data_IF_287296045495
#
_entry.id   IF_287296045495
#
_cell.length_a   1.000
_cell.length_b   1.000
_cell.length_c   1.000
_cell.angle_alpha   90.00
_cell.angle_beta   90.00
_cell.angle_gamma   90.00
#
_symmetry.space_group_name_H-M   'P 1'
#
loop_
_entity.id
_entity.type
_entity.pdbx_description
1 polymer ?
#
# COMPACT_ATOMS: atom_id res chain seq x y z
N UNK A 1 -13.19 -7.67 -12.53
CA UNK A 1 -12.51 -7.96 -11.27
C UNK A 1 -13.92 -8.14 -10.41
N UNK A 2 -13.99 -9.12 -9.42
CA UNK A 2 -15.01 -9.49 -8.63
C UNK A 2 -14.50 -8.64 -7.41
N UNK A 3 -15.41 -7.70 -6.84
CA UNK A 3 -15.54 -7.29 -5.14
C UNK A 3 -15.81 -7.97 -4.33
N UNK A 4 -15.20 -7.91 -3.16
CA UNK A 4 -15.36 -8.38 -1.88
C UNK A 4 -15.68 -7.38 -0.67
N UNK A 5 -16.72 -7.64 0.16
CA UNK A 5 -16.88 -6.67 1.09
C UNK A 5 -16.75 -7.55 2.20
N UNK A 6 -16.16 -6.62 2.97
CA UNK A 6 -15.67 -6.82 4.67
C UNK A 6 -16.45 -5.40 5.24
N UNK A 7 -16.58 -6.02 6.70
CA UNK A 7 -17.00 -5.53 7.69
C UNK A 7 -16.01 -5.27 9.23
N UNK A 8 -15.16 -3.94 9.54
CA UNK A 8 -13.93 -3.74 10.31
C UNK A 8 -14.95 -3.10 11.29
N UNK A 9 -14.42 -3.37 12.43
CA UNK A 9 -14.33 -1.65 13.97
C UNK A 9 -13.22 -1.14 13.72
N UNK A 10 -13.48 0.05 14.04
CA UNK A 10 -12.08 1.21 13.72
C UNK A 10 -11.02 0.42 14.00
N UNK A 11 -11.27 0.12 15.22
CA UNK A 11 -9.55 -0.78 15.74
C UNK A 11 -8.75 -1.68 14.77
N UNK A 12 -10.20 -2.56 14.16
CA UNK A 12 -9.51 -3.58 12.77
C UNK A 12 -8.87 -2.64 12.17
N UNK A 13 -9.84 -1.79 11.71
CA UNK A 13 -9.54 -0.90 10.47
C UNK A 13 -8.03 -0.25 10.59
N UNK A 14 -8.18 0.20 11.96
CA UNK A 14 -6.44 1.19 11.89
C UNK A 14 -5.35 0.04 12.15
N UNK A 15 -5.64 -1.34 12.05
CA UNK A 15 -4.55 -2.32 12.34
C UNK A 15 -3.96 -2.87 10.38
N UNK A 16 -5.08 -2.53 9.87
CA UNK A 16 -5.58 -2.61 8.37
C UNK A 16 -4.27 -1.27 8.17
N UNK A 17 -4.47 -0.30 8.74
CA UNK A 17 -4.14 0.89 7.95
C UNK A 17 -2.45 0.56 8.39
N UNK A 18 -2.07 0.55 9.37
CA UNK A 18 -0.62 0.31 9.76
C UNK A 18 0.29 -0.84 9.36
N UNK A 19 -0.47 -1.34 9.00
CA UNK A 19 0.23 -2.91 8.48
C UNK A 19 0.69 -2.27 6.41
N UNK A 20 -0.64 -1.43 6.00
CA UNK A 20 -0.29 -1.23 4.65
C UNK A 20 0.79 0.05 4.76
N UNK A 21 0.63 1.07 5.36
CA UNK A 21 2.03 1.94 5.87
C UNK A 21 3.03 1.20 5.73
N UNK A 22 3.41 0.52 6.46
CA UNK A 22 4.28 -0.79 6.82
C UNK A 22 5.26 -1.30 5.65
N UNK A 23 4.21 -2.28 4.82
CA UNK A 23 4.12 -2.28 3.34
C UNK A 23 4.57 -1.37 2.38
N UNK A 24 3.80 -0.02 2.04
CA UNK A 24 4.21 1.04 1.16
C UNK A 24 5.86 1.37 1.65
N UNK A 25 6.04 1.78 3.05
CA UNK A 25 7.38 1.96 2.71
C UNK A 25 8.53 1.01 2.43
N UNK A 26 8.03 0.04 2.86
CA UNK A 26 9.01 -0.96 2.22
C UNK A 26 9.25 -1.38 0.47
N UNK A 27 8.08 -1.10 -0.09
CA UNK A 27 8.17 -1.00 -1.63
C UNK A 27 8.43 0.25 -2.12
N UNK A 28 8.47 1.30 -1.40
CA UNK A 28 8.89 2.31 -1.86
C UNK A 28 10.70 2.35 -1.83
N UNK A 29 10.98 1.72 -0.42
CA UNK A 29 12.41 1.28 -0.35
C UNK A 29 13.31 0.42 -1.64
N UNK A 30 12.35 -0.64 -1.53
CA UNK A 30 12.74 -1.15 -2.36
C UNK A 30 12.84 -1.15 -4.74
N UNK A 31 12.07 0.03 -4.66
CA UNK A 31 11.57 0.75 -5.73
C UNK A 31 13.27 1.81 -5.34
N UNK A 32 13.57 2.80 -4.86
CA UNK A 32 15.23 3.24 -4.35
C UNK A 32 15.95 2.48 -4.85
N UNK A 33 16.11 1.29 -4.01
CA UNK A 33 17.12 0.29 -4.34
C UNK A 33 16.94 -0.49 -6.00
N UNK A 34 16.17 -0.44 -6.40
CA UNK A 34 16.11 -0.87 -7.87
C UNK A 34 16.52 -0.13 -8.98
N UNK A 35 16.30 1.39 -8.22
CA UNK A 35 16.65 2.53 -9.16
C UNK A 35 18.37 2.76 -9.32
N UNK A 36 18.65 2.62 -7.72
CA UNK A 36 20.44 2.79 -7.47
C UNK A 36 20.80 1.58 -8.18
N UNK A 37 20.51 0.27 -8.29
CA UNK A 37 21.06 -0.79 -9.32
C UNK A 37 20.76 -0.71 -10.89
N UNK A 38 19.87 -0.01 -11.39
CA UNK A 38 19.61 0.88 -12.67
C UNK A 38 18.56 -0.38 -12.78
N UNK A 39 17.98 -1.55 -12.59
CA UNK A 39 17.03 -2.24 -12.96
C UNK A 39 15.75 -1.66 -13.15
N UNK A 40 15.10 -1.65 -14.46
CA UNK A 40 14.37 -0.85 -14.26
C UNK A 40 12.90 -1.61 -13.99
N UNK A 41 13.30 -2.87 -14.54
CA UNK A 41 11.76 -3.92 -14.40
C UNK A 41 10.85 -4.02 -13.06
N UNK A 42 11.95 -4.03 -12.04
CA UNK A 42 12.00 -3.83 -10.87
C UNK A 42 11.20 -2.24 -10.08
N UNK A 43 12.13 -1.28 -10.51
CA UNK A 43 11.63 0.01 -10.61
C UNK A 43 9.95 0.01 -10.92
N UNK A 44 9.10 -0.27 -12.01
CA UNK A 44 8.22 -0.14 -12.25
C UNK A 44 7.29 -1.10 -11.64
N UNK A 45 7.48 -2.26 -10.91
CA UNK A 45 6.75 -3.57 -10.11
C UNK A 45 6.97 -3.11 -9.01
N UNK A 46 7.67 -2.19 -7.91
CA UNK A 46 7.72 -1.63 -6.53
C UNK A 46 6.63 -0.63 -6.94
N UNK A 47 7.37 0.38 -7.75
CA UNK A 47 6.23 1.73 -7.92
C UNK A 47 5.03 0.88 -7.93
N UNK A 48 4.39 0.54 -8.51
CA UNK A 48 2.95 -0.12 -9.04
C UNK A 48 2.56 -0.42 -7.80
N UNK A 49 3.09 -1.34 -7.05
CA UNK A 49 2.30 -2.00 -6.30
C UNK A 49 2.39 -1.56 -4.52
N UNK A 50 3.00 -0.34 -4.78
CA UNK A 50 3.52 1.01 -3.65
C UNK A 50 2.15 1.52 -4.15
N UNK A 51 2.04 2.19 -5.15
CA UNK A 51 0.24 2.89 -5.78
C UNK A 51 -0.28 2.35 -5.41
N UNK A 52 -0.60 0.99 -5.89
CA UNK A 52 -1.75 0.35 -5.27
C UNK A 52 -2.43 0.45 -3.90
N UNK A 53 -1.30 -0.15 -2.89
CA UNK A 53 -1.02 0.10 -1.67
C UNK A 53 -1.49 0.94 -1.05
N UNK A 54 -1.19 2.03 -1.40
CA UNK A 54 -1.53 3.84 -0.73
C UNK A 54 -3.18 3.69 -1.45
N UNK A 55 -3.79 3.37 -2.46
CA UNK A 55 -5.05 3.44 -2.81
C UNK A 55 -5.89 2.89 -2.08
N UNK A 56 -5.37 1.64 -1.59
CA UNK A 56 -6.20 0.72 -0.40
C UNK A 56 -6.09 1.43 0.94
N UNK A 57 -4.97 1.95 1.43
CA UNK A 57 -4.42 2.60 2.91
C UNK A 57 -5.60 3.77 2.90
N UNK A 58 -5.28 5.05 1.53
CA UNK A 58 -6.10 6.13 1.92
C UNK A 58 -7.45 5.88 1.60
N UNK A 59 -7.90 4.89 1.14
CA UNK A 59 -9.62 4.41 1.64
C UNK A 59 -10.04 3.77 2.18
N UNK A 60 -9.43 3.18 3.40
CA UNK A 60 -9.33 2.66 4.57
C UNK A 60 -9.41 4.18 5.83
N UNK A 61 -8.12 4.82 5.43
CA UNK A 61 -8.13 6.05 6.51
C UNK A 61 -9.43 7.02 6.09
N UNK A 62 -9.62 7.25 5.05
CA UNK A 62 -10.93 8.02 4.38
C UNK A 62 -12.16 7.62 5.34
N UNK A 63 -12.41 6.31 5.46
CA UNK A 63 -13.59 5.61 6.14
C UNK A 63 -13.43 5.78 7.85
N UNK A 64 -12.52 5.79 8.10
CA UNK A 64 -11.98 5.88 9.42
C UNK A 64 -12.20 7.35 10.06
N UNK A 65 -11.62 8.24 9.29
CA UNK A 65 -11.90 9.52 9.05
C UNK A 65 -13.15 10.39 8.84
N UNK A 66 -14.03 9.78 8.93
CA UNK A 66 -15.79 10.11 8.07
C UNK A 66 -16.75 10.26 9.09
#
# INVERSE_FOLDING_TARGET
MKSVTLTFTEDEAEILVDALETDLEGYEDSAKDARANGNRADVATFTEAAGRIKAVRDRIRAAIDA
#
